data_IF_966245303148
#
_entry.id   IF_966245303148
#
_cell.length_a   1.000
_cell.length_b   1.000
_cell.length_c   1.000
_cell.angle_alpha   90.00
_cell.angle_beta   90.00
_cell.angle_gamma   90.00
#
_symmetry.space_group_name_H-M   'P 1'
#
loop_
_entity.id
_entity.type
_entity.pdbx_description
1 polymer ?
#
# COMPACT_ATOMS: atom_id res chain seq x y z
N UNK A 1 0.77 -1.32 -6.05
CA UNK A 1 0.15 -0.27 -6.99
C UNK A 1 -0.45 0.77 -6.29
N UNK A 2 -0.89 2.27 -6.78
CA UNK A 2 -1.46 2.80 -6.20
C UNK A 2 -2.71 2.40 -5.75
N UNK A 3 -3.67 1.62 -6.27
CA UNK A 3 -4.58 0.88 -5.84
C UNK A 3 -4.82 0.60 -4.35
N UNK A 4 -4.06 -0.14 -3.98
CA UNK A 4 -3.96 -0.70 -2.65
C UNK A 4 -3.53 0.41 -1.58
N UNK A 5 -3.04 1.80 -2.23
CA UNK A 5 -2.93 2.57 -0.84
C UNK A 5 -4.50 3.03 -0.38
N UNK A 6 -4.93 3.07 0.60
CA UNK A 6 -6.13 3.68 1.15
C UNK A 6 -5.97 4.90 1.19
N UNK A 7 -7.00 5.74 1.83
CA UNK A 7 -7.04 6.97 2.35
C UNK A 7 -7.73 8.12 0.75
N UNK A 8 -8.31 8.98 1.43
CA UNK A 8 -8.71 10.28 0.53
C UNK A 8 -8.20 10.98 0.18
N UNK A 9 -8.32 10.96 -1.38
CA UNK A 9 -7.14 12.01 -1.97
C UNK A 9 -6.19 11.33 -2.98
N UNK A 10 -5.05 12.36 -3.14
CA UNK A 10 -3.81 11.39 -3.82
C UNK A 10 -3.28 10.54 -3.54
N UNK A 11 -3.37 9.35 -4.20
CA UNK A 11 -2.61 8.02 -3.69
C UNK A 11 -1.22 8.00 -3.95
N UNK A 12 -0.53 8.27 -2.88
CA UNK A 12 0.81 8.35 -2.82
C UNK A 12 1.38 8.11 -1.55
N UNK A 13 2.55 7.67 -1.73
CA UNK A 13 3.75 7.71 -0.10
C UNK A 13 5.03 8.39 -0.32
N UNK A 14 5.39 9.17 0.53
CA UNK A 14 6.47 9.90 0.56
C UNK A 14 7.87 9.06 1.24
N UNK A 15 8.63 8.96 0.34
CA UNK A 15 9.83 8.77 0.74
C UNK A 15 10.48 8.34 2.15
N UNK A 16 10.59 7.04 2.62
CA UNK A 16 10.60 7.03 4.31
C UNK A 16 9.07 7.13 5.27
N UNK A 17 8.18 7.42 4.18
CA UNK A 17 6.44 7.25 5.18
C UNK A 17 6.76 5.84 5.91
N UNK A 18 6.03 5.62 7.06
CA UNK A 18 6.19 4.47 7.88
C UNK A 18 4.57 4.11 7.05
N UNK A 19 4.47 2.91 7.06
CA UNK A 19 3.27 2.15 6.33
C UNK A 19 2.56 1.22 7.19
N UNK A 20 1.33 0.97 7.39
CA UNK A 20 0.52 -1.04 7.56
C UNK A 20 0.16 -1.28 6.39
N UNK A 21 0.27 -2.02 6.47
CA UNK A 21 -0.11 -3.26 4.98
C UNK A 21 -0.21 -4.37 5.35
N UNK A 22 -1.40 -5.18 4.33
CA UNK A 22 -1.67 -6.96 4.87
C UNK A 22 -0.60 -7.08 3.51
N UNK A 23 -0.12 -8.42 3.69
CA UNK A 23 0.64 -9.03 2.90
C UNK A 23 -0.40 -9.96 1.86
N UNK A 24 -0.60 -10.07 0.51
CA UNK A 24 -1.77 -11.37 0.03
C UNK A 24 -0.44 -11.66 -0.88
N UNK A 25 -0.83 -12.99 -1.38
CA UNK A 25 -0.27 -13.94 -2.68
C UNK A 25 -1.17 -13.48 -4.11
N UNK A 26 0.00 -12.61 -4.49
CA UNK A 26 -0.46 -12.65 -5.88
C UNK A 26 -0.21 -13.54 -7.35
N UNK A 27 -0.53 -13.01 -8.34
CA UNK A 27 0.31 -13.79 -9.37
C UNK A 27 1.60 -13.73 -9.87
N UNK A 28 2.30 -12.58 -8.72
CA UNK A 28 3.88 -12.74 -9.40
C UNK A 28 4.58 -12.57 -8.10
N UNK A 29 4.20 -13.18 -7.01
CA UNK A 29 4.35 -13.30 -5.61
C UNK A 29 3.82 -12.44 -4.51
N UNK A 30 4.31 -12.20 -3.50
CA UNK A 30 3.67 -11.36 -2.10
C UNK A 30 3.81 -10.22 -3.06
N UNK A 31 2.73 -9.82 -2.28
CA UNK A 31 2.18 -8.38 -2.42
C UNK A 31 1.71 -7.71 -1.68
N UNK A 32 1.79 -6.10 -1.19
CA UNK A 32 1.02 -5.40 -0.63
C UNK A 32 -0.45 -4.75 -0.81
N UNK A 33 -0.88 -5.15 0.25
CA UNK A 33 -2.57 -4.80 -0.19
C UNK A 33 -3.23 -3.81 1.18
N UNK A 34 -4.14 -3.25 0.96
CA UNK A 34 -4.71 -2.40 2.26
C UNK A 34 -3.58 -1.48 2.78
N UNK A 35 -2.58 -0.60 2.32
CA UNK A 35 -1.74 0.20 2.62
C UNK A 35 -2.16 1.59 3.18
N UNK A 36 -2.40 1.31 4.12
CA UNK A 36 -2.49 2.68 5.03
C UNK A 36 -1.03 3.50 5.86
N UNK A 37 -1.38 4.98 5.49
CA UNK A 37 0.06 5.47 6.06
C UNK A 37 -0.17 5.98 7.15
N UNK A 38 0.87 6.14 7.98
CA UNK A 38 0.68 6.36 9.53
C UNK A 38 0.57 7.98 9.71
#
# INVERSE_FOLDING_TARGET
>A
HYSAIQGNGYKSLDEGQAVTFEVVQGPKGPQADAVNPA
#
